data_IF_773973964862
#
_entry.id   IF_773973964862
#
_cell.length_a   1.000
_cell.length_b   1.000
_cell.length_c   1.000
_cell.angle_alpha   90.00
_cell.angle_beta   90.00
_cell.angle_gamma   90.00
#
_symmetry.space_group_name_H-M   'P 1'
#
loop_
_entity.id
_entity.type
_entity.pdbx_description
1 polymer ?
#
# COMPACT_ATOMS: atom_id res chain seq x y z
N UNK A 1 -3.40 5.49 19.06
CA UNK A 1 -2.76 5.18 19.22
C UNK A 1 -1.74 4.55 17.98
N UNK A 2 -1.44 4.81 16.78
CA UNK A 2 -1.03 4.16 15.50
C UNK A 2 -0.17 3.12 16.15
N UNK A 3 -0.35 1.16 15.23
CA UNK A 3 -0.08 -0.06 15.37
C UNK A 3 1.49 0.52 14.92
N UNK A 4 2.54 0.31 15.80
CA UNK A 4 3.96 0.46 15.17
C UNK A 4 4.22 -1.30 15.31
N UNK A 5 4.15 -1.55 13.87
CA UNK A 5 5.05 -2.84 13.39
C UNK A 5 6.54 -2.81 13.41
N UNK A 6 7.25 -3.71 13.98
CA UNK A 6 8.86 -3.76 13.72
C UNK A 6 8.66 -4.81 13.23
N UNK A 7 8.63 -5.11 11.95
CA UNK A 7 9.71 -6.29 10.93
C UNK A 7 10.95 -6.39 10.83
N UNK A 8 11.71 -6.99 11.81
CA UNK A 8 12.83 -7.77 11.83
C UNK A 8 12.81 -8.75 10.54
N UNK A 9 13.63 -8.43 9.52
CA UNK A 9 13.83 -9.52 8.58
C UNK A 9 15.10 -9.97 8.33
N UNK A 10 15.20 -10.64 9.37
CA UNK A 10 15.82 -11.61 9.84
C UNK A 10 16.01 -12.82 8.99
N UNK A 11 17.36 -12.61 7.60
CA UNK A 11 17.34 -13.90 7.21
C UNK A 11 18.54 -14.67 7.98
N UNK A 12 18.00 -15.94 7.50
CA UNK A 12 18.83 -16.92 8.50
C UNK A 12 20.09 -17.50 7.45
N UNK A 13 21.14 -17.38 7.98
CA UNK A 13 22.76 -17.22 7.42
C UNK A 13 23.43 -16.18 7.28
N UNK A 14 24.42 -16.34 7.07
CA UNK A 14 25.57 -15.43 6.37
C UNK A 14 24.94 -14.59 4.97
N UNK A 15 24.47 -13.28 5.45
CA UNK A 15 24.18 -12.40 4.30
C UNK A 15 24.76 -11.70 4.16
N UNK A 16 24.98 -11.58 2.23
CA UNK A 16 26.53 -11.04 2.41
C UNK A 16 25.73 -9.18 1.83
N UNK A 17 24.13 -9.11 1.75
CA UNK A 17 23.35 -8.20 1.60
C UNK A 17 23.88 -7.24 2.27
N UNK A 18 23.83 -6.01 1.79
CA UNK A 18 23.72 -4.63 2.58
C UNK A 18 22.18 -4.39 3.29
N UNK A 19 21.67 -4.15 4.47
CA UNK A 19 20.36 -3.99 4.83
C UNK A 19 20.42 -2.48 4.74
N UNK A 20 18.96 -1.94 4.53
CA UNK A 20 18.71 -0.74 4.35
C UNK A 20 17.36 -0.23 5.57
N UNK A 21 17.01 0.70 6.46
CA UNK A 21 16.68 1.39 6.83
C UNK A 21 14.73 1.64 5.87
N UNK A 22 14.10 1.60 6.52
CA UNK A 22 12.82 2.19 5.78
C UNK A 22 12.03 2.59 7.26
N UNK A 23 11.34 3.43 7.04
CA UNK A 23 10.42 4.05 7.68
C UNK A 23 9.32 4.60 7.14
N UNK A 24 8.32 3.96 7.36
CA UNK A 24 6.97 4.20 6.08
C UNK A 24 5.93 4.36 6.75
N UNK A 25 5.18 5.45 6.51
CA UNK A 25 3.93 5.63 7.04
C UNK A 25 3.11 5.69 6.12
N UNK A 26 1.15 4.94 6.14
CA UNK A 26 0.63 5.06 5.42
C UNK A 26 -0.68 5.22 6.30
N UNK A 27 -1.17 6.51 5.74
CA UNK A 27 -2.90 6.84 6.36
C UNK A 27 -4.21 7.00 5.42
N UNK A 28 -5.13 5.94 6.43
CA UNK A 28 -6.02 5.58 5.97
C UNK A 28 -7.35 6.21 6.34
N UNK A 29 -8.28 6.70 5.60
CA UNK A 29 -9.60 7.39 5.74
C UNK A 29 -10.63 6.53 5.96
N UNK A 30 -11.67 6.04 6.48
CA UNK A 30 -12.67 4.96 6.12
C UNK A 30 -13.88 6.13 6.34
N UNK A 31 -14.64 5.53 4.94
CA UNK A 31 -16.09 5.74 4.64
C UNK A 31 -17.04 4.71 5.35
N UNK A 32 -17.23 4.98 6.26
CA UNK A 32 -18.29 3.46 6.97
C UNK A 32 -17.44 2.93 7.65
N UNK A 33 -17.59 1.44 7.97
CA UNK A 33 -16.64 1.09 9.31
C UNK A 33 -15.72 -0.16 7.72
N UNK A 34 -14.80 -0.02 6.90
CA UNK A 34 -14.28 -0.98 6.25
C UNK A 34 -13.40 -2.01 7.13
N UNK A 35 -13.44 -3.22 6.47
CA UNK A 35 -12.55 -4.16 6.79
C UNK A 35 -11.25 -3.55 6.21
N UNK A 36 -10.21 -3.78 6.81
CA UNK A 36 -8.28 -3.74 5.60
C UNK A 36 -7.44 -4.36 6.41
N UNK A 37 -6.74 -4.85 5.45
CA UNK A 37 -5.62 -5.84 5.82
C UNK A 37 -4.53 -4.83 5.06
N UNK A 38 -3.49 -4.69 6.08
CA UNK A 38 -2.44 -3.40 5.36
C UNK A 38 -1.01 -4.49 5.81
N UNK A 39 -0.36 -4.29 4.92
CA UNK A 39 0.73 -5.28 5.44
C UNK A 39 1.99 -5.19 4.59
N UNK A 40 3.49 -5.44 4.73
CA UNK A 40 4.82 -5.55 3.89
C UNK A 40 5.01 -6.97 3.79
N UNK A 41 4.80 -7.33 2.24
CA UNK A 41 5.49 -8.23 1.64
C UNK A 41 4.42 -9.68 2.61
N UNK A 42 4.80 -10.73 3.33
CA UNK A 42 3.81 -11.66 4.01
C UNK A 42 3.06 -11.08 5.14
N UNK A 43 4.11 -10.35 5.57
CA UNK A 43 3.61 -9.80 7.09
C UNK A 43 2.45 -8.61 6.85
N UNK A 44 1.06 -9.12 7.15
CA UNK A 44 -0.54 -8.10 6.97
C UNK A 44 -1.14 -7.87 8.70
N UNK A 45 -1.39 -7.05 8.98
CA UNK A 45 -2.39 -6.68 9.96
C UNK A 45 -3.83 -6.78 9.56
N UNK A 46 -4.59 -6.82 10.10
CA UNK A 46 -6.01 -7.24 10.10
C UNK A 46 -6.63 -6.19 11.07
N UNK A 47 -7.83 -4.70 10.20
CA UNK A 47 -8.50 -4.20 11.30
C UNK A 47 -9.67 -3.63 10.29
N UNK A 48 -10.85 -3.48 11.22
CA UNK A 48 -12.12 -2.76 10.98
C UNK A 48 -11.74 -0.89 11.17
N UNK A 49 -11.92 -0.08 10.03
CA UNK A 49 -11.55 1.15 10.27
C UNK A 49 -12.77 1.60 10.72
N UNK A 50 -12.91 2.64 11.95
CA UNK A 50 -13.74 3.52 12.21
C UNK A 50 -13.40 5.05 11.93
N UNK A 51 -12.10 5.32 12.11
CA UNK A 51 -11.60 6.65 12.54
C UNK A 51 -10.53 6.34 11.00
N UNK A 52 -9.96 8.23 10.98
CA UNK A 52 -8.75 8.23 10.45
C UNK A 52 -7.23 7.18 11.28
N UNK A 53 -6.47 6.48 10.28
CA UNK A 53 -5.98 5.57 10.91
C UNK A 53 -4.20 5.83 9.85
N UNK A 54 -3.11 5.76 11.00
CA UNK A 54 -2.10 5.46 10.65
C UNK A 54 -1.51 4.35 10.90
N UNK A 55 -0.69 3.75 9.87
CA UNK A 55 0.21 2.71 10.16
C UNK A 55 1.39 2.42 9.46
N UNK A 56 2.25 2.36 10.53
CA UNK A 56 3.93 2.72 10.81
C UNK A 56 4.56 1.46 10.42
N UNK A 57 5.51 1.85 10.05
CA UNK A 57 6.35 0.49 9.80
C UNK A 57 7.88 1.01 9.85
N UNK A 58 8.81 0.16 11.07
CA UNK A 58 9.80 0.68 11.06
C UNK A 58 10.82 -0.84 10.96
N UNK A 59 11.49 -0.99 9.73
CA UNK A 59 12.03 -2.35 9.42
C UNK A 59 13.74 -1.65 8.73
N UNK A 60 14.67 -2.64 8.44
CA UNK A 60 15.44 -2.67 7.41
C UNK A 60 15.27 -4.19 6.38
N UNK A 61 15.72 -3.88 5.30
CA UNK A 61 15.25 -4.44 3.76
C UNK A 61 16.53 -4.57 2.88
N UNK A 62 16.60 -5.67 2.46
CA UNK A 62 17.75 -5.97 1.11
C UNK A 62 17.75 -5.92 -0.43
N UNK A 63 15.75 -5.81 -0.07
CA UNK A 63 15.95 -5.77 -1.67
C UNK A 63 14.45 -4.62 -1.67
N UNK A 64 13.27 -5.22 -2.93
CA UNK A 64 12.46 -4.59 -3.22
C UNK A 64 11.24 -5.22 -2.62
N UNK A 65 10.58 -4.27 -1.89
CA UNK A 65 9.23 -4.45 -0.63
C UNK A 65 8.00 -4.20 -1.39
N UNK A 66 7.27 -4.69 -1.29
CA UNK A 66 5.39 -4.23 -1.62
C UNK A 66 4.40 -4.74 -0.64
N UNK A 67 4.35 -2.90 -0.42
CA UNK A 67 3.55 -2.55 0.49
C UNK A 67 2.15 -2.73 -0.26
N UNK A 68 0.65 -3.59 1.02
CA UNK A 68 -0.03 -3.57 0.09
C UNK A 68 -1.21 -3.20 0.76
N UNK A 69 -2.52 -2.85 0.48
CA UNK A 69 -3.88 -2.02 1.28
C UNK A 69 -4.54 -3.09 0.60
N UNK A 70 -5.35 -3.90 1.81
CA UNK A 70 -6.70 -4.86 0.82
C UNK A 70 -8.15 -4.29 1.47
N UNK A 71 -8.75 -3.61 0.77
CA UNK A 71 -10.64 -3.94 1.43
C UNK A 71 -10.68 -5.21 0.92
N UNK A 72 -11.93 -5.66 2.28
CA UNK A 72 -12.57 -7.16 2.19
C UNK A 72 -13.29 -6.77 2.83
N UNK A 73 -14.24 -7.84 2.90
CA UNK A 73 -15.30 -8.20 3.36
C UNK A 73 -16.63 -7.24 3.07
N UNK A 74 -16.49 -6.29 2.05
CA UNK A 74 -17.58 -5.27 2.07
C UNK A 74 -18.81 -6.70 1.09
N UNK A 75 -19.89 -6.17 1.66
CA UNK A 75 -20.61 -6.70 0.94
C UNK A 75 -21.07 -5.94 -0.83
N UNK A 76 -21.70 -6.74 -1.88
CA UNK A 76 -22.06 -6.19 -3.04
C UNK A 76 -23.11 -5.55 -3.06
N UNK A 77 -23.39 -5.38 -2.08
CA UNK A 77 -24.83 -4.65 -1.67
C UNK A 77 -24.75 -3.23 -1.01
N UNK A 78 -23.45 -3.14 -0.67
CA UNK A 78 -22.86 -1.80 0.20
C UNK A 78 -22.34 -0.93 -0.48
N UNK A 79 -23.38 0.42 -1.53
CA UNK A 79 -22.86 1.15 -2.22
C UNK A 79 -21.95 2.26 -1.27
N UNK A 80 -21.07 2.34 -0.40
CA UNK A 80 -21.06 3.50 0.47
C UNK A 80 -19.72 3.17 1.03
N UNK A 81 -19.22 2.09 1.44
CA UNK A 81 -18.37 2.04 2.58
C UNK A 81 -16.99 1.78 1.52
N UNK A 82 -16.35 2.28 1.69
CA UNK A 82 -14.78 2.12 1.20
C UNK A 82 -13.65 2.94 2.18
N UNK A 83 -12.78 2.55 1.32
CA UNK A 83 -11.03 3.09 2.14
C UNK A 83 -10.23 3.96 1.25
N UNK A 84 -10.23 5.09 1.84
CA UNK A 84 -8.85 5.98 0.89
C UNK A 84 -7.82 6.35 1.48
N UNK A 85 -7.08 6.20 0.88
CA UNK A 85 -5.60 6.19 1.11
C UNK A 85 -5.03 7.53 0.96
N UNK A 86 -4.60 8.00 2.35
CA UNK A 86 -4.73 9.58 2.39
C UNK A 86 -3.75 10.22 2.04
N UNK A 87 -2.45 9.19 2.15
CA UNK A 87 -1.10 9.84 2.17
C UNK A 87 -0.44 8.19 2.94
N UNK A 88 1.25 8.33 1.70
CA UNK A 88 2.20 7.05 1.71
C UNK A 88 3.29 8.42 2.05
N UNK A 89 3.86 8.12 3.24
CA UNK A 89 5.16 8.55 3.63
C UNK A 89 6.44 8.20 3.74
N UNK A 90 7.65 8.82 3.36
CA UNK A 90 8.95 7.56 4.16
C UNK A 90 9.65 8.48 4.86
N UNK A 91 10.52 8.22 5.79
CA UNK A 91 10.88 9.42 6.90
C UNK A 91 10.13 10.66 7.32
N UNK A 92 8.78 10.88 6.94
CA UNK A 92 8.42 11.69 7.39
C UNK A 92 7.88 12.70 5.75
N UNK A 93 8.81 12.37 5.11
CA UNK A 93 8.21 13.09 3.27
C UNK A 93 7.18 12.17 2.69
N UNK A 94 6.18 13.33 2.71
CA UNK A 94 4.92 12.83 2.30
C UNK A 94 4.91 13.60 0.82
N UNK A 95 4.64 13.01 -0.84
CA UNK A 95 4.48 13.33 -1.98
C UNK A 95 3.51 12.39 -2.08
N UNK A 96 2.25 13.25 -2.94
CA UNK A 96 0.79 12.15 -3.70
C UNK A 96 2.05 11.48 -4.91
N UNK A 97 2.82 11.45 -5.52
CA UNK A 97 3.60 10.53 -6.07
C UNK A 97 4.15 9.46 -5.89
N UNK A 98 4.51 9.48 -4.43
CA UNK A 98 4.49 7.83 -4.01
C UNK A 98 3.16 7.19 -3.95
N UNK A 99 1.37 7.44 -3.59
CA UNK A 99 0.31 6.86 -3.75
C UNK A 99 0.43 6.74 -5.01
N UNK A 100 0.68 7.44 -5.93
CA UNK A 100 0.42 7.31 -7.64
C UNK A 100 1.50 6.03 -8.27
N UNK A 101 2.35 5.65 -7.35
CA UNK A 101 3.10 4.64 -7.64
C UNK A 101 3.12 3.33 -8.13
N UNK A 102 1.61 3.38 -6.97
CA UNK A 102 1.23 1.86 -6.79
C UNK A 102 -0.26 1.61 -8.01
N UNK A 103 -0.15 0.21 -7.66
CA UNK A 103 -1.46 -0.56 -8.58
C UNK A 103 -2.85 -0.73 -7.99
N UNK A 104 -3.74 -0.87 -8.92
CA UNK A 104 -5.19 -1.48 -7.86
C UNK A 104 -5.16 -2.39 -8.43
N UNK A 105 -5.51 -3.54 -7.70
CA UNK A 105 -6.08 -4.98 -8.37
C UNK A 105 -7.48 -5.13 -7.85
N UNK A 106 -8.53 -4.88 -8.20
CA UNK A 106 -10.12 -4.54 -7.80
C UNK A 106 -10.44 -5.87 -7.75
N UNK A 107 -11.04 -6.57 -6.55
CA UNK A 107 -12.25 -7.62 -6.31
C UNK A 107 -13.57 -6.82 -7.42
N UNK A 108 -14.09 -7.50 -8.69
CA UNK A 108 -14.84 -6.27 -9.26
C UNK A 108 -16.43 -7.19 -8.45
N UNK A 109 -17.42 -6.65 -8.04
CA UNK A 109 -18.60 -7.23 -7.99
C UNK A 109 -19.47 -8.45 -8.64
N UNK A 110 -19.69 -9.83 -8.26
CA UNK A 110 -19.84 -10.84 -9.02
C UNK A 110 -20.47 -10.39 -10.20
N UNK A 111 -22.05 -9.59 -9.75
CA UNK A 111 -23.13 -9.13 -10.82
C UNK A 111 -22.62 -8.16 -11.18
N UNK A 112 -22.18 -7.25 -10.77
CA UNK A 112 -21.49 -6.50 -11.72
C UNK A 112 -20.72 -7.01 -13.34
N UNK A 113 -19.50 -7.27 -12.68
CA UNK A 113 -18.55 -8.03 -13.80
C UNK A 113 -19.43 -8.96 -14.63
N UNK A 114 -20.19 -9.74 -14.37
CA UNK A 114 -20.84 -10.84 -15.31
C UNK A 114 -21.64 -9.87 -16.10
N UNK A 115 -22.26 -8.76 -16.34
CA UNK A 115 -22.98 -7.78 -16.78
C UNK A 115 -22.32 -6.93 -17.41
N UNK A 116 -21.02 -6.72 -17.42
CA UNK A 116 -19.86 -6.53 -18.45
C UNK A 116 -19.71 -7.07 -19.63
N UNK A 117 -20.04 -6.57 -20.86
CA UNK A 117 -19.77 -6.71 -22.37
C UNK A 117 -18.33 -7.15 -22.20
N UNK A 118 -17.65 -6.01 -22.51
CA UNK A 118 -15.87 -6.13 -22.20
C UNK A 118 -15.82 -6.07 -20.45
N UNK A 119 -15.01 -7.32 -20.29
CA UNK A 119 -14.17 -7.52 -19.19
C UNK A 119 -13.41 -6.18 -18.66
N UNK A 120 -13.68 -5.71 -17.38
CA UNK A 120 -12.40 -4.76 -16.80
C UNK A 120 -11.24 -5.52 -17.18
N UNK A 121 -10.37 -4.54 -16.72
CA UNK A 121 -9.25 -4.78 -16.57
C UNK A 121 -9.03 -5.17 -15.05
N UNK A 122 -7.83 -6.19 -15.06
CA UNK A 122 -7.67 -7.14 -13.74
C UNK A 122 -6.90 -6.44 -12.64
N UNK A 123 -5.98 -5.40 -13.73
CA UNK A 123 -4.98 -4.19 -12.68
C UNK A 123 -5.17 -3.22 -13.38
N UNK A 124 -5.87 -2.15 -12.51
CA UNK A 124 -5.77 -0.61 -12.90
C UNK A 124 -4.97 0.15 -12.16
N UNK A 125 -4.45 1.51 -13.20
CA UNK A 125 -3.25 2.35 -12.52
C UNK A 125 -4.00 2.94 -10.51
N UNK A 126 -2.83 3.46 -10.66
CA UNK A 126 -2.99 3.43 -8.92
C UNK A 126 -4.41 4.03 -8.55
N UNK A 127 -4.95 4.01 -7.41
CA UNK A 127 -6.21 4.42 -7.38
C UNK A 127 -6.14 4.64 -5.55
N UNK A 128 -6.55 6.19 -4.89
CA UNK A 128 -6.35 6.20 -3.71
C UNK A 128 -8.08 5.98 -3.25
N UNK A 129 -9.08 6.31 -3.69
CA UNK A 129 -10.31 5.71 -3.38
C UNK A 129 -10.64 4.27 -3.75
N UNK A 130 -10.36 3.48 -2.17
CA UNK A 130 -10.86 1.74 -2.92
C UNK A 130 -12.56 1.59 -2.80
N UNK A 131 -12.91 1.74 -3.44
CA UNK A 131 -14.49 1.55 -3.54
C UNK A 131 -15.08 0.45 -3.36
N UNK A 132 -14.25 -0.47 -4.24
CA UNK A 132 -14.53 -2.25 -3.92
C UNK A 132 -13.69 -2.62 -3.21
N UNK A 133 -14.10 -3.99 -2.67
CA UNK A 133 -13.09 -4.96 -2.21
C UNK A 133 -11.45 -5.64 -3.60
N UNK A 134 -10.34 -5.03 -3.22
CA UNK A 134 -9.76 -5.29 -3.63
C UNK A 134 -8.42 -5.00 -3.29
N UNK A 135 -7.42 -4.63 -3.89
CA UNK A 135 -5.94 -4.84 -3.73
C UNK A 135 -5.03 -3.57 -3.63
N UNK A 136 -4.80 -2.52 -3.49
CA UNK A 136 -3.47 -2.02 -3.79
C UNK A 136 -2.18 -2.22 -3.27
N UNK A 137 -1.59 -1.70 -4.43
CA UNK A 137 -0.24 -2.82 -4.24
C UNK A 137 1.10 -1.71 -4.68
N UNK A 138 1.82 -1.23 -3.49
CA UNK A 138 3.29 0.00 -3.95
C UNK A 138 4.46 -0.96 -3.56
N UNK A 139 4.95 -1.77 -4.69
CA UNK A 139 6.32 -2.02 -4.68
C UNK A 139 7.40 -0.64 -4.39
N UNK A 140 8.51 -0.74 -4.10
CA UNK A 140 9.61 -0.08 -3.53
C UNK A 140 10.62 -0.32 -3.59
N UNK A 141 11.95 -0.32 -3.88
CA UNK A 141 13.21 -0.58 -3.98
C UNK A 141 13.92 0.38 -2.62
N UNK A 142 14.92 -0.47 -2.31
CA UNK A 142 15.08 0.19 -1.36
C UNK A 142 17.36 0.34 -1.95
N UNK A 143 17.79 1.41 -1.77
CA UNK A 143 17.65 1.98 -1.02
C UNK A 143 16.38 3.32 -0.95
N UNK A 144 15.65 3.51 -0.02
CA UNK A 144 14.16 4.36 -0.38
C UNK A 144 14.42 5.23 -1.21
N UNK A 145 16.10 6.54 -0.38
CA UNK A 145 16.01 7.74 -0.88
C UNK A 145 15.92 7.51 -2.68
N UNK A 146 16.88 6.16 -2.96
CA UNK A 146 17.09 6.40 -4.43
C UNK A 146 15.55 6.12 -5.16
N UNK A 147 15.12 5.12 -4.38
CA UNK A 147 13.52 4.63 -5.21
C UNK A 147 13.04 6.33 -4.73
N UNK A 148 12.92 7.29 -4.33
CA UNK A 148 11.92 8.11 -4.19
C UNK A 148 12.28 9.20 -5.23
N UNK A 149 14.05 9.55 -5.30
CA UNK A 149 14.63 10.14 -6.30
C UNK A 149 13.85 9.74 -7.79
N UNK A 150 13.78 8.49 -8.27
CA UNK A 150 13.30 7.68 -9.11
C UNK A 150 11.84 8.14 -9.75
N UNK A 151 10.60 8.18 -8.61
CA UNK A 151 8.96 8.37 -8.80
C UNK A 151 9.07 9.80 -8.56
N UNK A 152 9.50 10.69 -7.98
CA UNK A 152 10.00 12.18 -7.75
C UNK A 152 10.57 12.78 -9.57
N UNK A 153 11.03 12.24 -10.21
CA UNK A 153 11.58 12.53 -11.27
C UNK A 153 12.55 13.99 -11.10
N UNK A 154 13.43 13.78 -10.32
CA UNK A 154 14.27 14.85 -9.60
C UNK A 154 15.43 15.13 -10.44
N UNK A 155 15.31 13.78 -10.71
CA UNK A 155 17.22 14.11 -12.53
C UNK A 155 17.90 14.19 -11.07
N UNK A 156 19.58 13.18 -11.68
CA UNK A 156 20.51 12.67 -10.73
C UNK A 156 21.44 14.09 -11.33
N UNK A 157 22.15 14.91 -10.64
CA UNK A 157 23.12 15.69 -11.18
C UNK A 157 24.34 15.28 -10.41
N UNK A 158 24.66 14.39 -11.25
CA UNK A 158 26.44 14.09 -11.08
C UNK A 158 27.19 14.82 -12.08
N UNK A 159 28.37 15.02 -11.08
CA UNK A 159 29.13 15.69 -11.57
C UNK A 159 30.32 14.86 -11.76
#
# INVERSE_FOLDING_TARGET
MPERCILSLQKYGISMDTEYPVKLKITLRPIGRPWVRVGLDDYKQQRQLETLTDFEYDFDATSQVCLSVEHFDKSDDDPTTAVEIVDISFYGISDPKFMWAGTYYPDYPGLWYGQQATKPAVALPAQTYLGWNGVYRLEFAVPVFTWMHQVLNLGWVYT
#
